data_IF_842378169307
#
_entry.id   IF_842378169307
#
_cell.length_a   1.000
_cell.length_b   1.000
_cell.length_c   1.000
_cell.angle_alpha   90.00
_cell.angle_beta   90.00
_cell.angle_gamma   90.00
#
_symmetry.space_group_name_H-M   'P 1'
#
loop_
_entity.id
_entity.type
_entity.pdbx_description
1 polymer ?
#
# COMPACT_ATOMS: atom_id res chain seq x y z
N UNK A 1 0.81 -15.78 -7.22
CA UNK A 1 1.83 -14.80 -7.31
C UNK A 1 3.04 -13.92 -6.61
N UNK A 2 4.12 -13.63 -6.35
CA UNK A 2 4.44 -13.73 -5.61
C UNK A 2 3.73 -12.43 -4.44
N UNK A 3 2.90 -11.76 -4.90
CA UNK A 3 2.02 -10.93 -3.71
C UNK A 3 1.27 -11.92 -3.00
N UNK A 4 0.77 -12.63 -3.45
CA UNK A 4 -0.19 -13.58 -2.93
C UNK A 4 0.57 -14.38 -1.63
N UNK A 5 2.32 -14.86 -1.98
CA UNK A 5 2.63 -15.66 -0.90
C UNK A 5 3.09 -14.89 -0.14
N UNK A 6 4.08 -13.81 -0.33
CA UNK A 6 4.11 -12.68 0.59
C UNK A 6 2.98 -12.00 1.54
N UNK A 7 1.63 -11.89 0.83
CA UNK A 7 0.49 -11.71 2.13
C UNK A 7 0.29 -12.43 2.80
N UNK A 8 0.31 -13.50 2.43
CA UNK A 8 0.46 -15.30 3.62
C UNK A 8 1.70 -15.70 4.44
N UNK A 9 2.74 -15.51 3.96
CA UNK A 9 4.30 -15.19 4.75
C UNK A 9 3.67 -14.23 6.19
N UNK A 10 3.59 -12.88 5.77
CA UNK A 10 3.28 -11.39 6.27
C UNK A 10 2.16 -12.27 7.20
N UNK A 11 0.73 -13.09 6.87
CA UNK A 11 0.07 -13.09 7.70
C UNK A 11 0.13 -13.97 9.11
N UNK A 12 1.40 -14.84 8.72
CA UNK A 12 1.43 -15.88 9.75
C UNK A 12 2.55 -14.97 10.72
N UNK A 13 4.02 -14.47 9.79
CA UNK A 13 4.66 -13.55 10.68
C UNK A 13 3.90 -13.06 11.38
N UNK A 14 2.87 -11.71 11.28
CA UNK A 14 1.93 -10.52 11.78
C UNK A 14 1.37 -11.44 13.10
N UNK A 15 0.97 -12.73 13.01
CA UNK A 15 0.10 -13.54 13.67
C UNK A 15 0.83 -13.77 15.15
N UNK A 16 2.55 -13.33 14.95
CA UNK A 16 2.86 -14.00 16.23
C UNK A 16 3.32 -12.78 17.00
N UNK A 17 3.06 -11.46 16.83
CA UNK A 17 2.92 -9.96 17.24
C UNK A 17 1.34 -9.68 17.61
N UNK A 18 0.37 -10.22 16.88
CA UNK A 18 -0.79 -9.54 17.13
C UNK A 18 -1.76 -10.76 18.50
N UNK A 19 -1.13 -11.78 18.86
CA UNK A 19 -1.73 -12.79 19.57
C UNK A 19 -2.73 -12.39 20.67
N UNK A 20 -2.32 -11.09 21.19
CA UNK A 20 -2.94 -10.32 22.27
C UNK A 20 -4.00 -9.76 21.74
N UNK A 21 -3.95 -9.40 20.53
CA UNK A 21 -5.26 -8.52 19.76
C UNK A 21 -6.04 -9.32 19.32
N UNK A 22 -7.31 -10.34 19.75
CA UNK A 22 -8.05 -11.19 19.16
C UNK A 22 -8.76 -10.74 18.29
N UNK A 23 -9.23 -9.40 18.42
CA UNK A 23 -9.69 -8.58 16.86
C UNK A 23 -9.13 -8.40 15.88
N UNK A 24 -7.45 -8.71 16.06
CA UNK A 24 -6.74 -7.98 15.12
C UNK A 24 -6.12 -9.38 14.22
N UNK A 25 -6.63 -10.09 14.29
CA UNK A 25 -5.89 -11.22 13.40
C UNK A 25 -6.17 -11.23 11.87
N UNK A 26 -5.29 -11.40 11.06
CA UNK A 26 -4.68 -10.85 10.13
C UNK A 26 -5.64 -11.79 8.88
N UNK A 27 -6.29 -11.60 8.07
CA UNK A 27 -7.36 -11.77 7.13
C UNK A 27 -6.45 -11.19 5.48
N UNK A 28 -6.61 -12.82 4.29
CA UNK A 28 -5.76 -12.05 3.27
C UNK A 28 -7.12 -12.36 2.44
N UNK A 29 -7.71 -11.25 1.79
CA UNK A 29 -9.25 -11.39 1.11
C UNK A 29 -8.69 -12.07 -0.89
N UNK A 30 -9.73 -13.11 -0.54
CA UNK A 30 -9.71 -13.76 -2.22
C UNK A 30 -10.75 -12.99 -3.06
N UNK A 31 -10.60 -13.13 -4.49
CA UNK A 31 -11.15 -12.00 -5.06
C UNK A 31 -12.53 -11.93 -5.20
N UNK A 32 -13.55 -12.69 -4.68
CA UNK A 32 -14.60 -13.29 -3.97
C UNK A 32 -15.21 -12.34 -3.04
N UNK A 33 -14.16 -12.35 -2.42
CA UNK A 33 -14.68 -11.52 -0.86
C UNK A 33 -14.54 -10.20 -1.12
N UNK A 34 -15.53 -9.86 -0.24
CA UNK A 34 -15.61 -8.26 0.35
C UNK A 34 -14.76 -7.61 1.41
N UNK A 35 -14.69 -6.90 1.89
CA UNK A 35 -13.90 -6.54 2.70
C UNK A 35 -14.89 -6.12 4.58
N UNK A 36 -14.30 -6.94 5.63
CA UNK A 36 -15.27 -7.26 6.45
C UNK A 36 -15.50 -5.97 7.39
N UNK A 37 -17.16 -5.81 7.72
CA UNK A 37 -17.89 -4.29 8.02
C UNK A 37 -16.22 -3.82 9.41
N UNK A 38 -16.19 -4.72 10.11
CA UNK A 38 -15.33 -4.48 11.23
C UNK A 38 -14.03 -3.72 10.98
N UNK A 39 -13.42 -4.16 9.77
CA UNK A 39 -11.65 -3.45 9.35
C UNK A 39 -11.61 -2.29 10.01
N UNK A 40 -10.51 -2.28 10.57
CA UNK A 40 -9.89 -0.91 10.61
C UNK A 40 -8.38 -0.20 9.68
N UNK A 41 -7.96 -1.47 9.51
CA UNK A 41 -6.65 -1.35 8.55
C UNK A 41 -6.38 -2.40 7.54
N UNK A 42 -5.95 -1.72 6.55
CA UNK A 42 -5.71 -2.86 5.25
C UNK A 42 -4.48 -2.80 5.13
N UNK A 43 -3.84 -3.71 5.14
CA UNK A 43 -2.32 -3.72 4.25
C UNK A 43 -2.14 -4.07 3.09
N UNK A 44 -1.92 -3.19 2.07
CA UNK A 44 -1.63 -3.23 0.98
C UNK A 44 -0.68 -3.64 0.25
N UNK A 45 -0.60 -5.05 -0.58
CA UNK A 45 0.27 -6.03 -0.85
C UNK A 45 0.84 -5.13 -2.20
N UNK A 46 1.98 -4.12 -2.12
CA UNK A 46 2.23 -3.62 -3.33
C UNK A 46 3.10 -4.52 -4.07
N UNK A 47 2.92 -4.94 -5.09
CA UNK A 47 3.31 -5.74 -6.28
C UNK A 47 3.64 -4.95 -7.83
N UNK A 48 4.52 -5.43 -8.60
CA UNK A 48 4.14 -4.47 -9.82
C UNK A 48 2.65 -4.70 -10.56
N UNK A 49 2.13 -3.93 -10.94
CA UNK A 49 0.86 -4.08 -11.67
C UNK A 49 -0.16 -4.53 -10.31
N UNK A 50 -0.20 -4.69 -9.49
CA UNK A 50 -1.20 -5.05 -8.54
C UNK A 50 -2.62 -4.14 -9.15
N UNK A 51 -2.61 -2.65 -9.13
CA UNK A 51 -3.71 -1.81 -9.17
C UNK A 51 -4.20 -2.05 -10.89
N UNK A 52 -3.58 -3.07 -11.65
CA UNK A 52 -4.45 -3.38 -12.72
C UNK A 52 -5.42 -4.88 -12.44
N UNK A 53 -5.40 -5.06 -10.89
CA UNK A 53 -6.66 -6.26 -11.19
C UNK A 53 -7.55 -6.01 -10.25
N UNK A 54 -8.61 -6.21 -11.40
CA UNK A 54 -10.35 -5.60 -10.70
C UNK A 54 -10.78 -5.97 -10.14
N UNK A 55 -10.54 -6.98 -8.90
CA UNK A 55 -10.80 -7.65 -7.81
C UNK A 55 -10.16 -6.79 -6.53
N UNK A 56 -8.89 -6.26 -6.75
CA UNK A 56 -7.89 -5.57 -5.84
C UNK A 56 -8.41 -3.80 -5.89
N UNK A 57 -8.25 -3.46 -7.20
CA UNK A 57 -9.20 -2.20 -6.81
C UNK A 57 -10.31 -2.02 -6.27
N UNK A 58 -11.45 -3.13 -6.25
CA UNK A 58 -12.62 -2.84 -5.80
C UNK A 58 -12.37 -3.11 -4.68
N UNK A 59 -11.71 -3.68 -4.15
CA UNK A 59 -11.17 -3.93 -2.13
C UNK A 59 -10.58 -2.81 -1.68
N UNK A 60 -9.40 -2.31 -2.80
CA UNK A 60 -9.39 -0.73 -2.11
C UNK A 60 -10.17 0.14 -1.77
N UNK A 61 -11.19 0.40 -3.07
CA UNK A 61 -12.29 1.10 -3.14
C UNK A 61 -13.05 0.99 -2.13
N UNK A 62 -13.55 -0.44 -1.57
CA UNK A 62 -13.95 -0.48 -0.59
C UNK A 62 -13.47 -0.07 0.85
N UNK A 63 -12.47 -0.15 0.58
CA UNK A 63 -11.74 0.16 1.80
C UNK A 63 -11.83 1.60 2.53
N UNK A 64 -11.01 2.29 1.30
CA UNK A 64 -11.62 3.72 0.65
C UNK A 64 -13.07 4.25 1.47
N UNK A 65 -13.76 3.72 0.97
CA UNK A 65 -15.40 3.63 1.28
C UNK A 65 -15.30 3.14 2.46
N UNK A 66 -15.13 2.62 3.60
CA UNK A 66 -15.15 2.37 5.02
C UNK A 66 -14.50 3.19 5.67
N UNK A 67 -13.99 3.80 5.36
CA UNK A 67 -12.89 5.22 5.85
C UNK A 67 -11.83 4.38 7.03
N UNK A 68 -11.34 3.19 6.31
CA UNK A 68 -10.42 2.43 6.67
C UNK A 68 -8.85 2.35 6.38
N UNK A 69 -7.81 2.81 7.20
CA UNK A 69 -6.63 3.18 7.22
C UNK A 69 -5.70 2.34 6.52
N UNK A 70 -4.85 2.96 5.29
CA UNK A 70 -3.66 1.86 4.91
C UNK A 70 -2.57 1.77 5.27
N UNK A 71 -1.90 0.82 5.51
CA UNK A 71 -0.54 0.36 5.40
C UNK A 71 0.35 -0.40 4.00
N UNK A 72 0.90 0.54 3.55
CA UNK A 72 1.40 -0.38 2.50
C UNK A 72 2.31 -1.01 2.45
N UNK A 73 2.80 -1.81 1.75
CA UNK A 73 3.87 -3.30 1.53
C UNK A 73 4.29 -3.07 0.49
N UNK A 74 5.66 -2.89 -0.02
CA UNK A 74 6.70 -3.00 -1.17
C UNK A 74 6.92 -4.61 -1.06
N UNK A 75 6.84 -5.91 -1.86
CA UNK A 75 7.04 -7.29 -2.18
C UNK A 75 8.23 -7.49 -3.30
N UNK A 76 8.25 -6.25 -3.99
CA UNK A 76 9.22 -6.53 -4.88
C UNK A 76 10.25 -5.32 -5.05
N UNK A 77 11.73 -5.50 -5.14
CA UNK A 77 12.73 -4.75 -5.04
C UNK A 77 12.61 -3.90 -6.33
N UNK A 78 12.00 -3.97 -7.49
CA UNK A 78 11.85 -2.44 -8.65
C UNK A 78 10.56 -2.44 -8.66
N UNK A 79 9.68 -2.14 -7.54
CA UNK A 79 8.62 -2.07 -7.62
C UNK A 79 8.62 -0.20 -8.09
N UNK A 80 7.79 -0.19 -9.34
CA UNK A 80 7.18 1.67 -9.52
C UNK A 80 6.70 2.12 -8.30
N UNK A 81 7.30 3.44 -7.68
CA UNK A 81 6.12 3.88 -6.74
C UNK A 81 5.12 5.04 -7.66
N UNK A 82 3.96 5.47 -7.58
CA UNK A 82 3.45 6.54 -8.16
C UNK A 82 4.04 7.70 -8.53
N UNK A 83 3.63 7.81 -9.83
CA UNK A 83 4.37 8.98 -10.73
C UNK A 83 3.32 9.37 -11.61
N UNK A 84 3.45 10.65 -12.35
CA UNK A 84 2.73 10.79 -13.25
C UNK A 84 2.56 9.81 -14.28
N UNK A 85 3.45 9.10 -15.06
CA UNK A 85 3.30 7.78 -15.74
C UNK A 85 3.03 6.95 -15.19
N UNK A 86 2.45 6.85 -14.00
CA UNK A 86 2.00 5.63 -13.97
C UNK A 86 0.63 5.90 -13.33
N UNK A 87 0.03 7.44 -13.15
CA UNK A 87 -1.41 7.94 -13.01
C UNK A 87 -1.64 7.90 -14.65
N UNK A 88 -0.83 8.25 -15.56
CA UNK A 88 -1.41 7.92 -17.60
C UNK A 88 -1.85 6.71 -17.62
N UNK A 89 -0.98 5.71 -17.24
CA UNK A 89 -1.08 4.33 -17.32
C UNK A 89 -2.42 3.30 -16.47
N UNK A 90 -3.03 3.93 -15.41
CA UNK A 90 -4.16 3.98 -14.55
C UNK A 90 -5.47 4.60 -15.51
N UNK A 91 -5.10 5.62 -15.73
CA UNK A 91 -6.33 6.43 -16.90
C UNK A 91 -6.92 5.97 -18.29
N UNK A 92 -5.51 4.86 -18.70
CA UNK A 92 -5.81 4.14 -19.60
C UNK A 92 -6.28 2.70 -19.27
N UNK A 93 -6.98 1.85 -18.63
CA UNK A 93 -7.41 1.14 -17.85
C UNK A 93 -8.80 0.95 -18.78
N UNK A 94 -9.17 -0.26 -18.86
CA UNK A 94 -10.48 -0.55 -19.26
C UNK A 94 -11.56 -0.03 -18.16
N UNK A 95 -12.76 0.19 -18.56
CA UNK A 95 -13.64 0.96 -17.54
C UNK A 95 -14.02 -0.37 -16.21
N UNK A 96 -13.76 -1.55 -17.05
CA UNK A 96 -14.05 -2.92 -16.40
C UNK A 96 -13.42 -3.02 -14.54
N UNK A 97 -12.38 -2.41 -14.82
CA UNK A 97 -11.07 -2.31 -13.58
C UNK A 97 -12.30 -1.88 -12.56
N UNK A 98 -13.05 -0.16 -12.67
CA UNK A 98 -13.22 0.41 -11.89
C UNK A 98 -14.70 0.03 -11.39
N UNK A 99 -15.23 -1.00 -12.05
CA UNK A 99 -16.68 -0.95 -11.69
C UNK A 99 -17.41 0.17 -11.68
N UNK A 100 -18.27 0.40 -10.56
CA UNK A 100 -18.76 1.91 -10.67
C UNK A 100 -18.09 2.77 -10.01
N UNK A 101 -16.92 3.13 -9.76
CA UNK A 101 -16.36 4.18 -9.61
C UNK A 101 -15.06 4.59 -10.79
N UNK A 102 -14.45 5.90 -10.93
CA UNK A 102 -13.76 5.88 -12.06
C UNK A 102 -12.01 5.82 -12.14
N UNK A 103 -11.33 6.29 -12.35
CA UNK A 103 -9.94 5.94 -12.52
C UNK A 103 -9.67 7.09 -11.69
N UNK A 104 -10.42 8.54 -11.59
CA UNK A 104 -9.91 9.36 -10.61
C UNK A 104 -10.02 9.21 -9.06
N UNK A 105 -10.68 8.28 -8.61
CA UNK A 105 -11.04 8.07 -7.42
C UNK A 105 -10.07 6.74 -7.17
N UNK A 106 -9.77 5.84 -7.95
CA UNK A 106 -8.17 4.93 -7.72
C UNK A 106 -7.26 6.02 -7.18
N UNK A 107 -6.87 6.77 -8.06
CA UNK A 107 -5.75 7.98 -7.98
C UNK A 107 -5.49 8.54 -7.11
N UNK A 108 -6.70 9.07 -6.65
CA UNK A 108 -6.89 9.49 -5.09
C UNK A 108 -6.27 9.09 -3.81
N UNK A 109 -7.01 7.99 -4.04
CA UNK A 109 -6.91 6.64 -3.21
C UNK A 109 -5.46 6.22 -3.39
N UNK A 110 -4.71 5.76 -4.35
CA UNK A 110 -3.31 5.34 -4.38
C UNK A 110 -2.01 6.63 -3.97
N UNK A 111 -2.93 8.20 -4.39
CA UNK A 111 -2.15 8.77 -3.78
C UNK A 111 -1.93 9.03 -2.31
N UNK A 112 -3.20 8.70 -1.50
CA UNK A 112 -3.46 8.79 0.00
C UNK A 112 -2.32 7.42 0.88
N UNK A 113 -2.62 6.32 -0.05
CA UNK A 113 -1.78 4.98 0.57
C UNK A 113 -0.95 5.33 0.74
N UNK A 114 0.24 6.07 -0.27
CA UNK A 114 1.72 6.15 -0.19
C UNK A 114 2.32 7.44 0.08
N UNK A 115 0.87 8.60 0.96
CA UNK A 115 1.89 9.34 1.53
C UNK A 115 2.06 8.57 3.31
N UNK A 116 1.55 7.58 3.49
CA UNK A 116 2.48 6.89 4.51
C UNK A 116 3.21 5.85 4.02
N UNK A 117 4.43 6.43 5.00
CA UNK A 117 5.74 5.46 4.61
C UNK A 117 5.22 3.93 4.29
N UNK A 118 6.10 3.57 3.01
CA UNK A 118 5.32 2.03 2.70
C UNK A 118 7.09 1.29 3.45
N UNK A 119 6.01 -0.43 4.02
CA UNK A 119 7.88 -0.79 4.31
C UNK A 119 7.58 -1.76 3.10
N UNK A 120 9.33 -2.43 3.09
CA UNK A 120 9.62 -3.81 1.75
C UNK A 120 9.48 -4.31 2.75
N UNK A 121 8.95 -5.60 2.36
CA UNK A 121 9.07 -7.23 2.82
C UNK A 121 9.42 -8.02 1.51
N UNK A 122 10.33 -8.15 1.36
CA UNK A 122 11.03 -9.17 0.29
C UNK A 122 11.28 -10.55 0.95
N UNK A 123 10.63 -11.51 0.41
CA UNK A 123 10.63 -12.95 0.69
C UNK A 123 11.75 -13.75 0.66
N UNK A 124 12.70 -12.89 -0.23
CA UNK A 124 14.00 -13.48 -0.48
C UNK A 124 14.52 -13.10 1.12
N UNK A 125 14.54 -12.14 1.65
CA UNK A 125 15.57 -11.77 3.19
C UNK A 125 15.68 -12.74 3.90
N UNK A 126 16.56 -12.54 4.77
CA UNK A 126 16.48 -13.39 5.96
C UNK A 126 15.45 -13.64 6.79
N UNK A 127 15.04 -14.52 7.62
CA UNK A 127 14.22 -14.31 8.52
C UNK A 127 14.09 -13.17 9.85
N UNK A 128 15.85 -12.67 10.36
CA UNK A 128 15.83 -11.53 11.09
C UNK A 128 15.22 -10.45 10.33
N UNK A 129 15.53 -10.18 9.28
CA UNK A 129 15.05 -8.72 8.54
C UNK A 129 13.95 -8.84 8.09
N UNK A 130 13.22 -10.07 8.32
CA UNK A 130 11.85 -10.34 7.69
C UNK A 130 11.09 -9.77 9.20
N UNK A 131 11.61 -10.69 9.95
CA UNK A 131 10.95 -9.95 11.72
C UNK A 131 10.86 -8.76 11.89
N UNK A 132 11.78 -7.84 11.88
CA UNK A 132 12.31 -6.59 12.35
C UNK A 132 11.43 -5.39 11.86
N UNK A 133 11.01 -6.17 10.33
CA UNK A 133 10.29 -5.34 9.21
C UNK A 133 8.34 -5.94 9.62
N UNK A 134 8.32 -6.75 9.92
CA UNK A 134 7.00 -7.27 10.56
C UNK A 134 6.71 -6.68 11.60
N UNK A 135 7.46 -6.73 12.78
CA UNK A 135 7.31 -6.16 14.35
C UNK A 135 7.42 -4.65 14.13
N UNK A 136 7.99 -3.46 13.15
CA UNK A 136 7.36 -2.58 12.31
C UNK A 136 6.27 -2.33 12.18
N UNK A 137 5.39 -3.42 11.13
CA UNK A 137 4.41 -3.24 10.61
C UNK A 137 3.10 -3.71 11.71
N UNK A 138 3.63 -4.35 12.26
CA UNK A 138 2.62 -4.73 14.02
C UNK A 138 2.73 -3.40 14.78
N UNK A 139 3.25 -3.11 15.07
CA UNK A 139 3.13 -1.11 16.03
C UNK A 139 2.56 -0.99 15.04
N UNK A 140 2.72 -0.14 14.13
CA UNK A 140 1.98 0.68 12.84
C UNK A 140 0.50 0.49 13.09
N UNK A 141 0.19 -1.09 13.24
CA UNK A 141 -1.23 -1.58 13.04
C UNK A 141 -1.52 -1.31 14.79
N UNK A 142 -0.78 -1.47 15.67
CA UNK A 142 -1.56 -1.36 16.73
C UNK A 142 -1.73 0.32 17.05
N UNK A 143 -0.87 1.15 16.21
CA UNK A 143 -0.95 2.44 16.97
C UNK A 143 -1.83 3.61 16.16
N UNK A 144 -2.70 2.72 15.43
CA UNK A 144 -3.68 3.55 14.59
C UNK A 144 -5.03 4.15 15.96
N UNK A 145 -4.96 5.83 15.38
CA UNK A 145 -5.27 6.39 16.60
C UNK A 145 -6.96 5.88 15.85
N UNK A 146 -8.14 5.51 16.99
CA UNK A 146 -8.99 5.71 16.51
C UNK A 146 -9.65 6.89 15.97
N UNK A 147 -9.28 7.23 14.99
CA UNK A 147 -9.60 8.84 14.00
C UNK A 147 -11.33 8.27 13.69
N UNK A 148 -11.94 8.80 15.00
CA UNK A 148 -13.57 9.24 14.23
C UNK A 148 -13.84 9.70 13.02
N UNK A 149 -14.24 9.29 12.01
CA UNK A 149 -13.82 9.89 11.02
C UNK A 149 -14.54 11.09 10.60
N UNK A 150 -13.83 12.23 11.06
CA UNK A 150 -15.00 13.61 10.85
C UNK A 150 -14.58 13.90 9.55
N UNK A 151 -13.46 13.54 9.12
CA UNK A 151 -13.24 13.42 7.49
C UNK A 151 -14.11 13.17 6.13
N UNK A 152 -15.27 12.78 6.91
CA UNK A 152 -16.35 12.39 5.67
C UNK A 152 -17.35 13.77 5.09
N UNK A 153 -17.42 14.22 6.49
CA UNK A 153 -18.86 15.41 6.19
C UNK A 153 -18.81 16.80 5.20
N UNK A 154 -17.91 16.59 4.86
CA UNK A 154 -17.65 17.98 3.81
C UNK A 154 -17.26 17.68 2.15
N UNK A 155 -17.42 16.11 1.89
CA UNK A 155 -17.74 15.28 0.53
C UNK A 155 -19.21 15.75 -0.20
N UNK A 156 -20.10 15.86 0.42
CA UNK A 156 -21.68 16.44 0.14
C UNK A 156 -21.78 17.70 -0.20
N UNK A 157 -20.46 18.73 -0.59
CA UNK A 157 -20.45 19.73 -1.21
C UNK A 157 -19.48 20.39 -2.34
N UNK A 158 -20.22 19.11 -3.29
CA UNK A 158 -19.98 19.43 -4.87
C UNK A 158 -19.08 20.51 -5.09
N UNK A 159 -17.59 20.74 -4.64
CA UNK A 159 -16.31 21.38 -4.97
C UNK A 159 -15.07 20.41 -5.34
N UNK A 160 -15.03 20.16 -7.07
CA UNK A 160 -14.58 19.32 -7.74
C UNK A 160 -12.59 20.29 -6.90
N UNK A 161 -12.23 19.29 -6.11
CA UNK A 161 -11.01 20.05 -5.51
C UNK A 161 -9.45 19.99 -6.24
N UNK A 162 -9.22 21.19 -6.28
CA UNK A 162 -8.21 21.40 -7.33
C UNK A 162 -6.84 20.83 -6.20
N UNK A 163 -6.72 19.48 -6.04
CA UNK A 163 -5.46 18.69 -4.98
C UNK A 163 -4.55 18.39 -5.48
N UNK A 164 -4.40 18.16 -6.77
CA UNK A 164 -3.32 17.46 -7.45
C UNK A 164 -1.74 18.21 -7.06
N UNK A 165 -2.09 19.67 -6.85
CA UNK A 165 -0.83 20.47 -6.91
C UNK A 165 -0.13 20.08 -5.31
N UNK A 166 -1.18 19.81 -4.15
CA UNK A 166 -0.68 19.87 -3.10
C UNK A 166 -0.34 18.28 -2.73
N UNK A 167 -0.84 17.29 -3.35
CA UNK A 167 0.33 16.21 -3.52
C UNK A 167 1.22 15.95 -4.23
N UNK A 168 1.16 16.29 -5.39
CA UNK A 168 2.56 16.46 -6.44
C UNK A 168 3.66 17.88 -5.40
N UNK A 169 3.31 18.66 -4.89
CA UNK A 169 4.04 18.95 -4.23
C UNK A 169 4.78 18.38 -3.05
N UNK A 170 3.90 17.39 -1.86
CA UNK A 170 4.45 16.53 -1.25
C UNK A 170 5.48 15.29 -1.83
N UNK A 171 4.78 14.68 -3.19
CA UNK A 171 5.99 14.18 -3.64
C UNK A 171 7.23 14.58 -4.11
N UNK A 172 7.38 15.71 -4.82
CA UNK A 172 8.20 16.48 -5.30
C UNK A 172 9.00 16.65 -3.97
N UNK A 173 8.71 17.06 -2.40
CA UNK A 173 9.70 17.22 -1.34
C UNK A 173 10.53 15.52 -1.32
N UNK A 174 9.23 15.00 -1.41
CA UNK A 174 10.00 13.17 -1.26
C UNK A 174 10.88 13.16 -2.28
N UNK A 175 10.81 13.14 -3.16
CA UNK A 175 11.95 13.06 -4.51
C UNK A 175 13.34 13.95 -4.61
N UNK A 176 13.01 14.95 -3.91
CA UNK A 176 14.32 16.16 -3.45
C UNK A 176 15.13 15.64 -2.44
N UNK A 177 14.57 15.14 -1.54
CA UNK A 177 15.23 13.50 -0.05
C UNK A 177 15.78 12.74 -0.73
N UNK A 178 15.23 12.37 -2.21
CA UNK A 178 15.68 10.73 -2.69
C UNK A 178 16.81 11.26 -3.68
N UNK A 179 16.83 12.04 -4.30
CA UNK A 179 17.98 12.73 -5.37
C UNK A 179 18.86 12.66 -4.78
N UNK A 180 19.37 13.32 -3.25
CA UNK A 180 20.59 13.31 -2.75
C UNK A 180 21.51 11.94 -2.20
N UNK A 181 20.69 10.64 -2.47
CA UNK A 181 21.59 9.05 -2.66
C UNK A 181 22.35 9.35 -4.30
N UNK A 182 22.84 10.18 -4.93
CA UNK A 182 24.12 9.95 -6.11
C UNK A 182 24.88 8.60 -5.26
N UNK A 183 24.59 7.35 -5.57
CA UNK A 183 25.47 6.39 -5.17
C UNK A 183 26.43 6.28 -6.62
N UNK A 184 27.75 7.06 -6.23
CA UNK A 184 28.88 7.28 -6.72
C UNK A 184 29.44 5.40 -6.81
N UNK A 185 29.26 4.91 -8.11
CA UNK A 185 30.47 3.93 -8.29
C UNK A 185 31.08 3.31 -7.53
N UNK A 186 30.78 1.46 -7.94
CA UNK A 186 31.52 0.47 -8.31
C UNK A 186 31.21 -0.87 -8.28
N UNK A 187 31.39 -1.43 -9.47
CA UNK A 187 30.91 -3.05 -9.44
C UNK A 187 32.65 -3.35 -9.06
N UNK A 188 32.59 -3.90 -8.00
CA UNK A 188 33.80 -4.76 -7.21
C UNK A 188 32.97 -6.29 -7.12
N UNK A 189 33.54 -7.12 -8.12
CA UNK A 189 33.25 -8.71 -7.80
C UNK A 189 33.67 -9.12 -6.73
N UNK A 190 32.56 -10.38 -6.28
CA UNK A 190 33.47 -10.76 -5.47
C UNK A 190 32.76 -12.82 -5.76
N UNK A 191 34.11 -13.60 -5.97
CA UNK A 191 33.85 -14.56 -6.47
C UNK A 191 33.96 -15.35 -4.78
N UNK A 192 33.26 -16.34 -4.51
CA UNK A 192 33.55 -17.62 -3.34
C UNK A 192 32.59 -18.67 -3.45
N UNK A 193 33.15 -19.64 -3.66
CA UNK A 193 32.61 -20.89 -3.42
C UNK A 193 32.45 -21.07 -1.94
N UNK A 194 31.43 -21.87 -1.17
CA UNK A 194 31.33 -23.24 -0.89
C UNK A 194 30.20 -23.82 -1.39
#
# INVERSE_FOLDING_TARGET
GEAVCAAFLMKELLLQHLTHLVEAVPHVLTEKETLPPNTRTVIVICSNGCFRQPHYVRQILEAEAAGVSFVPVVVEENFRFPCDLFYEEILELPPNVFGDCNAHDLIDVIGRIFLDIATGVFCQDSEKVLAVRVASLAARIAWQPTTKSTYREKRAHGTTFARTSEIQLHFDKLRDTASDCSLSSKADSWVAEV
#
